data_IF_430591050640
#
_entry.id   IF_430591050640
#
_cell.length_a   1.000
_cell.length_b   1.000
_cell.length_c   1.000
_cell.angle_alpha   90.00
_cell.angle_beta   90.00
_cell.angle_gamma   90.00
#
_symmetry.space_group_name_H-M   'P 1'
#
loop_
_entity.id
_entity.type
_entity.pdbx_description
1 polymer ?
#
# COMPACT_ATOMS: atom_id res chain seq x y z
N UNK A 1 18.67 -72.17 -64.99
CA UNK A 1 19.73 -70.98 -64.50
C UNK A 1 18.72 -70.05 -63.70
N UNK A 2 19.60 -69.27 -62.93
CA UNK A 2 18.38 -68.42 -62.17
C UNK A 2 18.34 -67.59 -63.00
N UNK A 3 16.97 -66.62 -63.50
CA UNK A 3 17.16 -65.10 -63.96
C UNK A 3 17.92 -64.37 -63.22
N UNK A 4 18.55 -63.39 -64.09
CA UNK A 4 19.70 -62.26 -63.61
C UNK A 4 18.76 -60.72 -63.27
N UNK A 5 17.89 -61.11 -63.84
CA UNK A 5 17.03 -59.94 -63.88
C UNK A 5 16.93 -58.64 -62.46
N UNK A 6 17.44 -57.94 -62.87
CA UNK A 6 17.03 -56.68 -61.79
C UNK A 6 16.84 -55.17 -61.55
N UNK A 7 15.76 -54.94 -60.53
CA UNK A 7 15.64 -53.39 -60.17
C UNK A 7 16.71 -53.09 -59.92
N UNK A 8 17.60 -51.88 -59.60
CA UNK A 8 18.47 -51.15 -58.96
C UNK A 8 18.40 -50.03 -58.83
N UNK A 9 17.11 -49.22 -59.39
CA UNK A 9 16.67 -48.07 -59.13
C UNK A 9 15.44 -47.50 -59.94
N UNK A 10 14.24 -46.34 -59.40
CA UNK A 10 13.89 -45.79 -59.75
C UNK A 10 13.65 -44.45 -59.34
N UNK A 11 13.12 -43.59 -60.49
CA UNK A 11 13.31 -42.37 -59.73
C UNK A 11 11.55 -41.73 -58.92
N UNK A 12 12.08 -40.98 -58.09
CA UNK A 12 10.95 -40.44 -57.48
C UNK A 12 10.95 -38.94 -57.27
N UNK A 13 9.80 -39.11 -57.32
CA UNK A 13 9.51 -37.03 -57.51
C UNK A 13 8.11 -36.74 -56.47
N UNK A 14 7.92 -36.01 -56.12
CA UNK A 14 6.73 -35.04 -55.34
C UNK A 14 6.71 -34.09 -55.96
N UNK A 15 5.47 -33.23 -55.87
CA UNK A 15 4.93 -31.89 -56.06
C UNK A 15 4.70 -31.01 -54.75
N UNK A 16 4.55 -31.80 -53.96
CA UNK A 16 5.10 -30.96 -52.20
C UNK A 16 6.76 -30.43 -51.97
N UNK A 17 6.47 -28.89 -51.57
CA UNK A 17 7.79 -28.03 -51.40
C UNK A 17 7.90 -28.20 -49.72
N UNK A 18 9.11 -27.76 -49.09
CA UNK A 18 9.11 -26.97 -47.57
C UNK A 18 8.24 -25.82 -47.30
N UNK A 19 7.48 -25.75 -48.48
CA UNK A 19 5.88 -24.36 -47.75
C UNK A 19 4.62 -25.52 -47.45
N UNK A 20 5.01 -26.92 -48.01
CA UNK A 20 3.53 -28.03 -47.95
C UNK A 20 2.86 -27.56 -46.55
N UNK A 21 1.87 -27.97 -46.56
CA UNK A 21 1.35 -27.80 -45.03
C UNK A 21 1.04 -29.25 -44.50
N UNK A 22 1.16 -29.09 -43.55
CA UNK A 22 0.84 -30.43 -43.09
C UNK A 22 -0.34 -31.40 -43.50
N UNK A 23 -0.04 -32.75 -43.46
CA UNK A 23 -1.29 -33.74 -44.10
C UNK A 23 -0.81 -34.81 -44.82
N UNK A 24 -1.70 -35.61 -45.79
CA UNK A 24 -1.62 -37.02 -46.26
C UNK A 24 -2.23 -36.82 -47.68
N UNK A 25 -0.98 -37.14 -48.72
CA UNK A 25 -0.95 -36.39 -49.90
C UNK A 25 -0.99 -37.62 -50.84
N UNK A 26 -2.08 -38.47 -51.13
CA UNK A 26 -2.05 -39.51 -51.46
C UNK A 26 -2.13 -39.51 -52.92
N UNK A 27 -1.07 -40.65 -53.50
CA UNK A 27 -0.70 -40.53 -54.44
C UNK A 27 0.15 -39.22 -55.80
N UNK A 28 0.77 -38.93 -54.35
CA UNK A 28 1.99 -37.62 -54.68
C UNK A 28 3.10 -38.12 -55.51
N UNK A 29 3.28 -39.22 -54.54
CA UNK A 29 4.95 -40.01 -54.40
C UNK A 29 4.77 -40.63 -55.67
N UNK A 30 5.16 -40.00 -57.39
CA UNK A 30 5.33 -40.50 -58.43
C UNK A 30 6.48 -40.92 -58.87
N UNK A 31 6.69 -42.48 -59.21
CA UNK A 31 7.73 -43.26 -59.50
C UNK A 31 7.65 -43.51 -61.18
N UNK A 32 9.07 -43.69 -61.51
CA UNK A 32 9.31 -43.92 -62.59
C UNK A 32 10.53 -43.74 -63.23
N UNK A 33 11.12 -44.02 -64.92
CA UNK A 33 12.28 -44.62 -65.09
C UNK A 33 12.94 -45.16 -63.82
N UNK A 34 12.60 -46.86 -64.18
CA UNK A 34 13.08 -47.78 -63.39
C UNK A 34 14.09 -48.16 -64.03
N UNK A 35 15.46 -48.77 -63.27
CA UNK A 35 16.93 -48.49 -63.95
C UNK A 35 17.04 -50.38 -63.66
N UNK A 36 17.53 -51.03 -64.34
CA UNK A 36 17.77 -52.38 -63.98
C UNK A 36 18.17 -53.43 -65.14
N UNK A 37 18.74 -54.69 -64.88
CA UNK A 37 19.12 -55.79 -66.14
C UNK A 37 17.61 -56.58 -66.18
N UNK A 38 17.05 -56.84 -67.98
CA UNK A 38 15.92 -57.58 -68.48
C UNK A 38 14.72 -56.76 -68.26
N UNK A 39 14.52 -55.09 -67.63
CA UNK A 39 13.43 -54.50 -67.64
C UNK A 39 12.93 -54.69 -68.68
N UNK A 40 13.31 -54.82 -69.90
CA UNK A 40 12.55 -54.60 -71.58
C UNK A 40 11.51 -56.07 -71.73
N UNK A 41 11.81 -56.71 -70.69
CA UNK A 41 10.90 -58.05 -70.89
C UNK A 41 9.78 -58.19 -70.40
N UNK A 42 9.06 -57.01 -69.02
CA UNK A 42 8.34 -56.41 -68.49
C UNK A 42 7.45 -55.16 -69.27
N UNK A 43 6.40 -55.52 -68.60
CA UNK A 43 5.61 -54.23 -68.76
C UNK A 43 5.69 -53.19 -67.03
N UNK A 44 6.03 -52.37 -67.05
CA UNK A 44 6.69 -51.89 -65.65
C UNK A 44 5.51 -50.83 -65.37
N UNK A 45 4.19 -51.17 -64.32
CA UNK A 45 3.12 -50.17 -63.76
C UNK A 45 3.90 -49.64 -62.34
N UNK A 46 4.14 -48.46 -62.76
CA UNK A 46 4.36 -47.47 -61.38
C UNK A 46 2.60 -47.26 -60.89
N UNK A 47 2.97 -47.39 -59.37
CA UNK A 47 1.55 -47.02 -58.59
C UNK A 47 2.14 -45.91 -57.36
N UNK A 48 1.37 -44.70 -57.95
CA UNK A 48 1.49 -43.70 -57.33
C UNK A 48 1.94 -44.33 -55.12
N UNK A 49 3.11 -43.72 -54.91
CA UNK A 49 2.90 -43.46 -53.01
C UNK A 49 2.12 -42.23 -52.57
N UNK A 50 1.97 -42.26 -51.56
CA UNK A 50 0.88 -41.06 -50.35
C UNK A 50 2.44 -40.61 -49.75
N UNK A 51 2.85 -39.37 -49.87
CA UNK A 51 3.55 -38.55 -48.79
C UNK A 51 2.71 -38.23 -47.74
N UNK A 52 3.40 -38.43 -46.44
CA UNK A 52 2.88 -37.70 -45.62
C UNK A 52 3.75 -36.74 -44.64
N UNK A 53 3.04 -35.02 -44.69
CA UNK A 53 4.24 -34.32 -43.78
C UNK A 53 3.83 -34.23 -42.06
N UNK A 54 4.13 -34.79 -41.60
CA UNK A 54 3.92 -34.46 -40.05
C UNK A 54 3.65 -32.86 -39.79
N UNK A 55 3.28 -32.66 -38.70
CA UNK A 55 2.85 -30.85 -37.82
C UNK A 55 4.38 -30.60 -37.29
N UNK A 56 4.59 -29.62 -37.66
CA UNK A 56 5.53 -29.18 -36.75
C UNK A 56 5.62 -28.77 -35.30
N UNK A 57 6.29 -29.31 -34.12
CA UNK A 57 6.27 -28.80 -33.01
C UNK A 57 6.08 -27.48 -32.75
N UNK A 58 5.12 -27.03 -32.32
CA UNK A 58 5.54 -25.23 -31.76
C UNK A 58 5.00 -25.22 -30.01
N UNK A 59 5.91 -24.36 -29.34
CA UNK A 59 5.59 -24.17 -28.13
C UNK A 59 5.55 -22.83 -27.80
N UNK A 60 3.76 -22.42 -26.88
CA UNK A 60 3.60 -21.40 -26.86
C UNK A 60 3.73 -21.10 -25.14
N UNK A 61 4.16 -20.22 -25.22
CA UNK A 61 4.72 -20.18 -23.45
C UNK A 61 4.10 -19.07 -23.17
N UNK A 62 3.08 -18.65 -21.76
CA UNK A 62 2.72 -17.66 -21.40
C UNK A 62 3.99 -16.96 -20.59
N UNK A 63 4.13 -15.39 -20.53
CA UNK A 63 4.79 -14.41 -19.94
C UNK A 63 4.42 -14.37 -18.75
N UNK A 64 5.38 -14.08 -17.66
CA UNK A 64 4.75 -13.41 -16.06
C UNK A 64 4.30 -12.07 -15.93
N UNK A 65 3.57 -11.98 -15.55
CA UNK A 65 2.28 -10.36 -15.40
C UNK A 65 2.35 -10.38 -13.91
N UNK A 66 2.55 -9.18 -13.58
CA UNK A 66 2.06 -8.74 -12.02
C UNK A 66 0.76 -8.02 -12.22
N UNK A 67 -0.27 -7.73 -10.79
CA UNK A 67 -1.31 -7.41 -10.86
C UNK A 67 -0.63 -6.92 -8.65
N UNK A 68 -1.79 -5.77 -8.52
CA UNK A 68 -1.95 -5.35 -7.62
C UNK A 68 -2.95 -6.01 -6.55
N UNK A 69 -2.74 -6.05 -5.39
CA UNK A 69 -3.96 -6.60 -4.39
C UNK A 69 -5.01 -5.51 -4.75
N UNK A 70 -6.09 -5.99 -4.91
CA UNK A 70 -7.00 -5.20 -5.00
C UNK A 70 -7.82 -4.65 -6.36
N UNK A 71 -7.11 -4.86 -7.23
CA UNK A 71 -7.30 -4.72 -9.03
C UNK A 71 -6.83 -5.99 -9.47
N UNK A 72 -8.71 -5.85 -10.24
CA UNK A 72 -8.36 -7.20 -11.33
C UNK A 72 -7.61 -7.49 -12.11
N UNK A 73 -6.71 -8.49 -12.45
CA UNK A 73 -5.39 -8.91 -13.35
C UNK A 73 -5.82 -8.58 -14.82
N UNK A 74 -5.25 -8.73 -15.54
CA UNK A 74 -5.34 -8.07 -16.84
C UNK A 74 -4.32 -8.78 -17.46
N UNK A 75 -4.75 -9.91 -18.30
CA UNK A 75 -3.13 -10.86 -18.95
C UNK A 75 -3.22 -10.55 -20.56
N UNK A 76 -3.97 -9.72 -20.85
CA UNK A 76 -3.94 -9.70 -22.72
C UNK A 76 -4.35 -10.67 -23.05
N UNK A 77 -4.06 -10.67 -24.49
CA UNK A 77 -3.93 -12.15 -25.66
C UNK A 77 -2.59 -12.02 -25.90
N UNK A 78 -1.09 -11.13 -25.94
CA UNK A 78 -0.21 -11.35 -26.85
C UNK A 78 0.85 -11.21 -25.79
N UNK A 79 0.67 -11.45 -24.33
CA UNK A 79 1.87 -11.90 -23.62
C UNK A 79 2.00 -13.42 -23.36
N UNK A 80 2.87 -13.56 -24.34
CA UNK A 80 3.12 -15.15 -24.48
C UNK A 80 4.78 -14.85 -25.12
N UNK A 81 5.77 -16.31 -25.55
CA UNK A 81 6.70 -16.57 -26.70
C UNK A 81 6.10 -17.41 -27.18
N UNK A 82 6.79 -17.89 -28.49
CA UNK A 82 6.40 -19.02 -29.63
C UNK A 82 7.77 -19.59 -29.78
N UNK A 83 8.33 -20.78 -29.75
CA UNK A 83 9.49 -21.71 -30.21
C UNK A 83 8.88 -22.77 -31.18
N UNK A 84 9.31 -22.59 -32.09
CA UNK A 84 9.23 -23.68 -33.44
C UNK A 84 8.28 -23.01 -34.97
N UNK A 85 8.28 -21.64 -34.90
CA UNK A 85 7.24 -20.98 -36.44
C UNK A 85 8.23 -21.14 -37.21
N UNK A 86 8.07 -21.29 -38.81
CA UNK A 86 8.87 -21.66 -39.09
C UNK A 86 7.58 -20.99 -40.65
N UNK A 87 8.01 -20.51 -41.43
CA UNK A 87 7.49 -20.21 -43.26
C UNK A 87 6.92 -19.15 -43.15
N UNK A 88 7.38 -18.24 -41.71
CA UNK A 88 6.84 -16.55 -41.87
C UNK A 88 5.28 -16.64 -41.09
N UNK A 89 4.81 -18.35 -40.80
CA UNK A 89 3.39 -18.39 -39.49
C UNK A 89 3.77 -17.57 -38.41
N UNK A 90 2.78 -17.19 -38.28
CA UNK A 90 3.14 -16.62 -36.67
C UNK A 90 1.36 -16.52 -35.73
N UNK A 91 1.24 -16.69 -34.72
CA UNK A 91 0.87 -16.48 -33.44
C UNK A 91 0.17 -14.88 -32.80
N UNK A 92 -0.93 -14.65 -33.75
CA UNK A 92 -1.58 -12.86 -33.33
C UNK A 92 -2.44 -12.94 -32.35
N UNK A 93 -2.87 -14.03 -31.78
CA UNK A 93 -3.26 -13.95 -30.31
C UNK A 93 -3.53 -15.59 -29.46
N UNK A 94 -2.90 -14.86 -27.86
CA UNK A 94 -3.78 -16.48 -27.01
C UNK A 94 -5.09 -16.28 -25.92
N UNK A 95 -5.61 -17.15 -26.13
CA UNK A 95 -6.59 -16.94 -24.71
C UNK A 95 -5.67 -17.53 -23.31
N UNK A 96 -5.35 -16.23 -22.80
CA UNK A 96 -4.55 -16.69 -21.47
C UNK A 96 -5.46 -16.29 -20.10
N UNK A 97 -5.26 -16.99 -19.22
CA UNK A 97 -6.40 -17.51 -18.09
C UNK A 97 -6.07 -17.24 -16.88
N UNK A 98 -5.97 -16.94 -15.57
CA UNK A 98 -6.32 -16.95 -14.25
C UNK A 98 -7.13 -17.49 -13.22
N UNK A 99 -6.89 -17.53 -11.93
CA UNK A 99 -7.89 -18.25 -11.21
C UNK A 99 -8.06 -16.81 -10.27
N UNK A 100 -6.64 -15.96 -10.44
CA UNK A 100 -6.84 -14.50 -9.47
C UNK A 100 -7.81 -13.70 -9.78
N UNK A 101 -8.39 -13.63 -8.89
CA UNK A 101 -9.59 -12.14 -9.00
C UNK A 101 -9.00 -10.79 -7.99
N UNK A 102 -9.03 -9.59 -7.98
CA UNK A 102 -8.78 -8.52 -7.39
C UNK A 102 -9.56 -8.28 -6.33
N UNK A 103 -9.33 -9.92 -5.44
CA UNK A 103 -9.39 -9.98 -4.06
C UNK A 103 -8.80 -11.19 -4.01
N UNK A 104 -8.18 -11.93 -4.52
CA UNK A 104 -6.83 -12.96 -4.35
C UNK A 104 -5.63 -12.23 -3.41
N UNK A 105 -5.81 -12.54 -2.56
CA UNK A 105 -4.09 -11.68 -1.47
C UNK A 105 -3.02 -12.06 -2.36
N UNK A 106 -2.31 -11.42 -1.98
CA UNK A 106 -0.36 -11.12 -1.96
C UNK A 106 0.17 -12.63 -2.35
N UNK A 107 0.81 -13.08 -3.21
CA UNK A 107 1.23 -14.50 -3.73
C UNK A 107 1.17 -14.52 -5.02
N UNK A 108 1.59 -15.61 -5.91
CA UNK A 108 1.54 -16.62 -6.77
C UNK A 108 0.71 -17.25 -7.56
N UNK A 109 0.06 -17.07 -8.60
CA UNK A 109 -0.92 -17.84 -9.36
C UNK A 109 -0.57 -17.89 -10.79
N UNK A 110 -1.00 -19.40 -11.07
CA UNK A 110 -0.66 -19.69 -12.58
C UNK A 110 -1.49 -19.03 -13.51
N UNK A 111 -0.72 -18.67 -15.00
CA UNK A 111 -0.97 -18.12 -15.87
C UNK A 111 -1.54 -19.69 -16.95
N UNK A 112 -2.41 -19.85 -17.46
CA UNK A 112 -2.64 -21.00 -18.32
C UNK A 112 -2.66 -21.02 -19.75
N UNK A 113 -2.14 -20.71 -20.57
CA UNK A 113 -2.45 -20.13 -22.24
C UNK A 113 -2.99 -21.39 -23.13
N UNK A 114 -3.69 -21.34 -23.59
CA UNK A 114 -4.52 -22.18 -24.74
C UNK A 114 -5.21 -21.15 -25.94
N UNK A 115 -5.96 -22.07 -26.98
CA UNK A 115 -6.50 -21.36 -28.06
C UNK A 115 -5.93 -20.35 -28.68
N UNK A 116 -4.21 -20.91 -29.05
CA UNK A 116 -3.41 -19.99 -30.30
C UNK A 116 -4.56 -19.55 -31.41
N UNK A 117 -3.74 -18.36 -31.65
CA UNK A 117 -4.82 -17.93 -33.21
C UNK A 117 -3.69 -17.28 -33.89
N UNK A 118 -3.64 -17.16 -35.39
CA UNK A 118 -2.85 -16.84 -35.86
C UNK A 118 -2.58 -17.78 -37.71
N UNK A 119 -1.72 -17.46 -38.58
CA UNK A 119 -1.34 -17.99 -39.60
C UNK A 119 -0.62 -19.40 -39.63
N UNK A 120 -1.20 -20.39 -40.65
CA UNK A 120 -0.56 -21.60 -40.19
C UNK A 120 -0.44 -22.34 -39.11
N UNK A 121 -0.99 -22.11 -37.93
CA UNK A 121 -1.36 -23.58 -36.96
C UNK A 121 -2.09 -24.18 -36.99
N UNK A 122 -2.86 -25.08 -37.78
CA UNK A 122 -3.41 -25.71 -38.70
C UNK A 122 -2.10 -27.19 -38.98
N UNK A 123 -0.77 -26.76 -39.21
CA UNK A 123 0.49 -27.02 -39.25
C UNK A 123 1.40 -27.77 -38.49
N UNK A 124 1.19 -27.37 -37.07
CA UNK A 124 1.64 -27.61 -35.23
C UNK A 124 0.89 -28.16 -34.44
N UNK A 125 2.15 -29.14 -34.18
CA UNK A 125 1.23 -29.58 -32.31
C UNK A 125 1.89 -28.79 -31.44
N UNK A 126 0.68 -28.19 -31.06
CA UNK A 126 1.25 -27.39 -30.19
C UNK A 126 0.94 -27.42 -28.66
N UNK A 127 1.58 -27.19 -28.03
CA UNK A 127 1.95 -27.45 -26.43
C UNK A 127 2.04 -26.05 -25.88
N UNK A 128 1.01 -25.90 -24.77
CA UNK A 128 1.42 -24.42 -23.98
C UNK A 128 1.65 -24.82 -22.76
N UNK A 129 2.26 -23.55 -22.88
CA UNK A 129 3.22 -23.70 -21.15
C UNK A 129 2.68 -22.79 -20.35
N UNK A 130 2.68 -22.92 -19.12
CA UNK A 130 2.27 -21.92 -18.20
C UNK A 130 2.91 -20.77 -17.65
N UNK A 131 2.28 -19.65 -17.33
CA UNK A 131 3.06 -18.41 -16.73
C UNK A 131 2.90 -18.20 -15.51
N UNK A 132 3.32 -17.14 -14.00
CA UNK A 132 3.07 -16.86 -13.22
C UNK A 132 2.97 -15.42 -13.34
N UNK A 133 1.48 -15.56 -12.73
CA UNK A 133 1.10 -14.19 -11.98
C UNK A 133 1.71 -13.92 -10.92
N UNK A 134 2.13 -12.49 -10.43
CA UNK A 134 2.30 -12.40 -8.99
C UNK A 134 1.26 -11.16 -8.40
N UNK A 135 0.93 -11.14 -7.24
CA UNK A 135 -0.05 -10.39 -6.89
C UNK A 135 0.76 -9.23 -5.87
N UNK A 136 1.42 -8.20 -5.68
CA UNK A 136 1.85 -7.12 -5.55
C UNK A 136 1.27 -6.41 -4.26
N UNK A 137 1.79 -5.99 -2.85
CA UNK A 137 0.76 -5.28 -1.95
C UNK A 137 0.31 -4.47 -2.68
N UNK A 138 -1.03 -3.84 -2.23
CA UNK A 138 -0.99 -2.56 -2.21
C UNK A 138 -0.79 -1.62 -1.63
N UNK A 139 -0.78 -0.58 -1.60
CA UNK A 139 -0.39 1.01 -0.42
C UNK A 139 -1.40 0.70 0.21
N UNK A 140 -1.00 1.49 1.62
CA UNK A 140 -1.86 1.14 2.68
C UNK A 140 -1.16 3.04 3.24
N UNK A 141 -1.62 3.55 3.62
CA UNK A 141 -1.37 4.89 4.83
C UNK A 141 -1.87 4.82 5.77
N UNK A 142 -1.43 4.85 7.00
CA UNK A 142 -1.90 5.17 8.03
C UNK A 142 -1.43 6.45 8.52
N UNK A 143 -2.33 7.59 9.02
CA UNK A 143 -2.09 8.80 9.53
C UNK A 143 -2.41 8.79 10.76
N UNK A 144 -1.43 8.88 11.92
CA UNK A 144 -2.38 9.87 13.63
C UNK A 144 -2.90 10.92 12.91
N UNK A 145 -3.65 11.45 13.96
CA UNK A 145 -4.65 12.19 14.06
C UNK A 145 -3.69 13.28 14.96
N UNK A 146 -3.96 14.78 14.93
CA UNK A 146 -3.98 15.48 15.57
C UNK A 146 -4.83 15.53 16.98
N UNK A 147 -3.84 15.82 17.97
CA UNK A 147 -4.89 15.65 19.44
C UNK A 147 -4.36 16.90 20.45
N UNK A 148 -4.97 17.08 21.23
CA UNK A 148 -4.80 18.21 22.39
C UNK A 148 -4.43 16.94 24.27
N UNK A 149 -4.12 17.75 25.03
CA UNK A 149 -3.57 17.43 26.14
C UNK A 149 -3.70 18.88 27.04
N UNK A 150 -3.95 18.81 28.40
CA UNK A 150 -3.73 20.52 29.21
C UNK A 150 -2.59 19.76 29.96
N UNK A 151 -1.87 20.80 30.45
CA UNK A 151 -0.43 21.16 31.31
C UNK A 151 -0.90 20.25 32.26
N UNK A 152 -0.15 19.70 32.79
CA UNK A 152 -0.66 18.62 34.09
C UNK A 152 -0.89 17.14 34.01
N UNK A 153 -1.62 17.11 32.74
CA UNK A 153 -2.25 15.97 32.50
C UNK A 153 -1.58 14.93 31.44
N UNK A 154 -1.94 13.90 31.88
CA UNK A 154 -0.86 12.72 30.84
C UNK A 154 -1.73 12.23 29.69
N UNK A 155 -1.10 12.66 28.51
CA UNK A 155 -1.67 12.61 27.30
C UNK A 155 -2.18 11.04 26.87
N UNK A 156 -3.74 11.09 26.31
CA UNK A 156 -4.29 9.55 26.03
C UNK A 156 -4.56 9.55 24.94
N UNK A 157 -4.05 9.26 24.14
CA UNK A 157 -3.98 9.13 22.49
C UNK A 157 -4.87 8.23 22.14
N UNK A 158 -5.71 7.32 22.71
CA UNK A 158 -6.29 6.17 22.42
C UNK A 158 -5.21 5.31 21.18
N UNK A 159 -6.58 4.28 20.61
CA UNK A 159 -6.21 2.89 19.62
C UNK A 159 -6.41 3.24 17.91
N UNK A 160 -7.21 4.10 17.97
CA UNK A 160 -7.91 4.30 16.42
C UNK A 160 -8.04 6.19 15.92
N UNK A 161 -7.49 7.14 16.71
CA UNK A 161 -7.63 8.37 16.37
C UNK A 161 -6.58 8.29 15.63
N UNK A 162 -6.78 7.86 14.01
CA UNK A 162 -6.13 7.37 12.90
C UNK A 162 -6.64 7.63 11.93
N UNK A 163 -6.50 8.14 10.51
CA UNK A 163 -7.27 7.84 9.20
C UNK A 163 -6.41 7.10 8.48
N UNK A 164 -7.14 5.94 7.69
CA UNK A 164 -6.55 5.36 6.76
C UNK A 164 -6.97 5.66 5.11
N UNK A 165 -6.10 5.41 4.25
CA UNK A 165 -5.94 5.52 2.88
C UNK A 165 -5.53 4.25 2.29
N UNK A 166 -6.34 3.83 0.79
CA UNK A 166 -5.44 2.73 0.64
C UNK A 166 -6.29 1.15 0.69
N UNK A 167 -7.41 1.26 1.59
CA UNK A 167 -8.11 0.24 1.92
C UNK A 167 -8.85 -0.43 0.86
N UNK A 168 -9.25 -1.67 0.48
CA UNK A 168 -10.03 -2.15 -0.93
C UNK A 168 -10.51 -3.58 -0.33
N UNK A 169 -11.33 -3.77 -0.81
CA UNK A 169 -11.88 -5.70 -0.65
C UNK A 169 -12.50 -5.31 0.81
N UNK A 170 -13.25 -4.53 1.26
CA UNK A 170 -13.89 -4.48 2.85
C UNK A 170 -12.48 -4.96 4.20
N UNK A 171 -11.70 -4.77 3.52
CA UNK A 171 -10.31 -4.59 4.66
C UNK A 171 -10.09 -3.66 5.51
N UNK A 172 -10.12 -3.96 6.77
CA UNK A 172 -10.31 -3.15 7.80
C UNK A 172 -9.28 -2.65 8.71
N UNK A 173 -8.80 -1.54 9.50
CA UNK A 173 -7.96 -1.69 10.50
C UNK A 173 -9.04 -0.99 11.79
N UNK A 174 -8.52 -1.81 12.95
CA UNK A 174 -9.11 -2.51 13.98
C UNK A 174 -8.67 -1.49 15.15
N UNK A 175 -6.96 -1.43 15.15
CA UNK A 175 -6.01 -0.88 15.97
C UNK A 175 -5.16 -0.64 15.63
N UNK A 176 -4.26 0.53 16.23
CA UNK A 176 -2.93 1.13 15.65
C UNK A 176 -2.67 1.17 17.18
N UNK A 177 -0.95 1.59 17.42
CA UNK A 177 -0.65 1.94 18.42
C UNK A 177 -0.17 3.26 17.99
N UNK A 178 -0.64 4.11 18.99
CA UNK A 178 -0.23 5.65 18.96
C UNK A 178 0.78 6.04 20.13
N UNK A 179 1.70 6.49 19.71
CA UNK A 179 2.77 7.23 20.85
C UNK A 179 3.18 8.41 20.79
N UNK A 180 3.43 9.12 21.90
CA UNK A 180 4.64 10.07 21.95
C UNK A 180 5.17 10.15 23.51
N UNK A 181 6.30 11.23 23.38
CA UNK A 181 7.64 11.17 24.25
C UNK A 181 6.96 12.44 25.11
N UNK A 182 5.65 12.78 25.03
CA UNK A 182 5.16 13.90 25.70
C UNK A 182 4.32 12.94 27.17
N UNK A 183 5.00 14.02 28.54
CA UNK A 183 3.79 13.36 29.16
C UNK A 183 3.30 14.45 30.28
N UNK A 184 2.68 14.42 31.37
CA UNK A 184 1.65 15.39 31.94
C UNK A 184 2.63 16.83 32.25
N UNK A 185 3.94 16.63 32.69
CA UNK A 185 5.22 17.59 33.09
C UNK A 185 5.72 18.16 31.49
N UNK A 186 5.03 17.42 30.54
CA UNK A 186 5.84 18.07 29.75
C UNK A 186 5.24 19.97 28.86
N UNK A 187 5.76 20.91 28.98
CA UNK A 187 5.53 22.16 28.94
C UNK A 187 4.22 22.53 27.58
N UNK A 188 3.58 23.76 27.86
CA UNK A 188 2.90 24.50 27.17
C UNK A 188 3.59 24.19 25.22
N UNK A 189 2.89 23.45 24.31
CA UNK A 189 4.01 23.42 23.16
C UNK A 189 3.27 22.31 22.31
N UNK A 190 3.62 22.16 21.18
CA UNK A 190 3.73 21.12 19.71
C UNK A 190 4.79 20.13 20.50
N UNK A 191 4.16 18.64 20.36
CA UNK A 191 5.07 17.18 20.23
C UNK A 191 4.23 15.99 19.45
N UNK A 192 5.06 15.46 18.41
CA UNK A 192 5.13 14.31 17.80
C UNK A 192 4.23 13.36 18.27
N UNK A 193 2.98 12.99 17.21
CA UNK A 193 2.40 11.96 17.68
C UNK A 193 3.10 10.50 16.61
N UNK A 194 3.64 9.25 17.00
CA UNK A 194 4.29 8.20 16.22
C UNK A 194 3.03 7.05 15.95
N UNK A 195 2.40 6.72 14.61
CA UNK A 195 1.91 5.50 14.52
C UNK A 195 2.48 4.01 14.30
N UNK A 196 2.47 3.42 14.57
CA UNK A 196 2.78 1.43 13.75
C UNK A 196 1.96 0.40 14.90
N UNK A 197 2.16 -0.53 14.25
CA UNK A 197 1.63 -2.02 14.50
C UNK A 197 -0.15 -2.11 14.32
N UNK A 198 -0.31 -1.82 13.14
CA UNK A 198 -1.54 -1.74 12.67
C UNK A 198 -1.64 -2.93 13.31
N UNK A 199 -3.19 -3.26 13.63
CA UNK A 199 -4.15 -4.50 13.72
C UNK A 199 -5.28 -4.33 12.77
N UNK A 200 -5.67 -5.44 12.38
CA UNK A 200 -6.99 -5.70 11.77
C UNK A 200 -7.34 -6.91 10.74
N UNK A 201 -8.22 -6.71 9.76
CA UNK A 201 -8.26 -7.69 8.58
C UNK A 201 -7.70 -7.39 7.01
N UNK A 202 -7.11 -8.69 6.79
CA UNK A 202 -6.29 -7.73 5.37
C UNK A 202 -5.33 -7.91 5.42
N UNK A 203 -4.62 -6.72 6.47
CA UNK A 203 -3.27 -5.73 6.52
C UNK A 203 -2.02 -6.32 5.76
N UNK A 204 -1.76 -8.05 6.02
CA UNK A 204 -1.08 -8.60 4.76
C UNK A 204 -0.99 -8.51 3.86
N UNK A 205 -2.16 -8.48 3.28
CA UNK A 205 -1.97 -8.01 1.36
C UNK A 205 -1.52 -6.37 1.17
N UNK A 206 -0.86 -5.21 1.99
CA UNK A 206 -0.62 -4.13 1.91
C UNK A 206 0.86 -3.73 2.67
N UNK A 207 1.67 -2.60 1.75
CA UNK A 207 2.48 -2.56 2.14
C UNK A 207 2.28 -1.32 2.93
N UNK A 208 2.13 -1.25 4.20
CA UNK A 208 1.94 -0.20 5.24
C UNK A 208 2.59 0.87 5.67
N UNK A 209 2.62 2.14 5.21
CA UNK A 209 3.46 3.23 5.56
C UNK A 209 2.36 4.06 6.58
N UNK A 210 3.05 4.63 7.61
CA UNK A 210 2.60 4.96 8.94
C UNK A 210 3.45 6.77 8.86
N UNK A 211 2.08 7.92 8.90
CA UNK A 211 2.76 9.29 9.01
C UNK A 211 2.15 9.59 10.66
N UNK A 212 3.18 10.59 10.72
CA UNK A 212 2.95 11.12 12.38
C UNK A 212 1.63 11.94 12.72
N UNK A 213 1.16 12.29 13.55
CA UNK A 213 -0.09 13.17 14.27
C UNK A 213 0.83 14.27 14.91
N UNK A 214 0.22 15.28 15.26
CA UNK A 214 0.95 16.54 16.38
C UNK A 214 0.22 16.35 17.68
N UNK A 215 0.48 16.20 19.06
CA UNK A 215 -0.10 16.52 20.02
C UNK A 215 0.40 18.42 20.58
N UNK A 216 -0.57 18.80 20.61
CA UNK A 216 -0.62 20.02 20.88
C UNK A 216 -0.97 20.18 23.16
N UNK A 217 0.14 20.24 23.27
CA UNK A 217 -0.03 20.88 25.02
C UNK A 217 -0.86 22.04 25.45
N UNK A 218 -1.87 22.16 26.04
CA UNK A 218 -2.51 23.26 25.96
C UNK A 218 -2.58 23.91 27.58
N UNK A 219 -2.21 25.37 28.03
CA UNK A 219 -2.00 25.78 29.20
C UNK A 219 -3.20 25.29 30.21
N UNK A 220 -3.35 25.05 31.25
CA UNK A 220 -3.65 24.62 32.61
C UNK A 220 -4.11 26.00 32.68
N UNK A 221 -5.56 25.77 33.56
CA UNK A 221 -6.11 26.92 34.05
C UNK A 221 -5.45 27.31 35.83
N UNK A 222 -5.17 28.60 36.08
CA UNK A 222 -4.48 28.78 37.07
C UNK A 222 -5.36 30.59 37.63
N UNK A 223 -6.13 30.15 38.85
CA UNK A 223 -6.64 31.22 39.64
C UNK A 223 -5.61 31.85 40.71
N UNK A 224 -5.83 33.45 40.54
CA UNK A 224 -4.66 33.64 41.94
C UNK A 224 -6.18 34.74 42.30
N UNK A 225 -6.06 34.73 43.52
CA UNK A 225 -7.10 35.07 44.31
C UNK A 225 -6.36 35.99 45.12
N UNK A 226 -6.52 37.32 45.41
CA UNK A 226 -6.35 38.43 46.40
C UNK A 226 -7.11 38.45 47.57
N UNK A 227 -6.12 37.86 48.94
CA UNK A 227 -6.54 37.77 50.14
C UNK A 227 -7.68 38.73 50.51
N UNK A 228 -8.45 38.79 51.11
CA UNK A 228 -9.16 39.86 51.76
C UNK A 228 -8.14 40.57 52.76
N UNK A 229 -7.77 41.74 53.40
CA UNK A 229 -6.91 42.68 54.20
C UNK A 229 -8.01 43.35 55.26
N UNK A 230 -7.11 44.15 56.15
CA UNK A 230 -7.42 45.13 56.91
C UNK A 230 -6.50 46.44 56.88
N UNK A 231 -6.60 47.53 56.97
CA UNK A 231 -5.74 48.27 57.33
C UNK A 231 -6.51 49.64 58.45
N UNK A 232 -5.77 49.93 59.65
CA UNK A 232 -6.01 51.07 60.09
C UNK A 232 -6.68 52.29 59.76
N UNK A 233 -7.80 53.09 60.14
CA UNK A 233 -8.19 54.50 59.48
C UNK A 233 -6.69 55.54 59.71
N UNK A 234 -5.92 56.26 58.56
CA UNK A 234 -5.20 57.18 58.79
C UNK A 234 -3.94 56.17 58.46
N UNK A 235 -4.14 55.40 58.47
CA UNK A 235 -2.52 54.78 57.71
C UNK A 235 -2.55 54.35 56.21
N UNK A 236 -1.70 54.79 55.89
CA UNK A 236 -1.31 54.03 54.01
C UNK A 236 -1.59 52.30 54.41
N UNK A 237 -2.05 51.33 53.44
CA UNK A 237 -2.42 49.92 53.30
C UNK A 237 -1.27 49.66 52.44
N UNK A 238 -0.89 48.34 53.35
CA UNK A 238 0.03 47.71 52.91
C UNK A 238 0.08 46.07 52.63
N UNK A 239 -0.34 45.98 51.47
CA UNK A 239 -1.08 44.82 51.12
C UNK A 239 0.09 43.33 50.61
N UNK A 240 1.59 43.77 50.57
CA UNK A 240 2.32 42.75 50.66
C UNK A 240 2.02 42.24 49.11
N UNK A 241 3.44 40.97 49.06
CA UNK A 241 3.09 40.06 47.59
C UNK A 241 2.69 38.85 47.82
N UNK A 242 2.15 38.29 48.51
CA UNK A 242 2.21 36.72 48.97
C UNK A 242 0.58 36.40 50.02
N UNK A 243 -0.16 38.11 49.90
CA UNK A 243 -1.41 37.92 50.29
C UNK A 243 -2.37 37.10 49.10
N UNK A 244 -2.27 36.20 48.47
CA UNK A 244 -3.31 35.64 47.89
C UNK A 244 -3.39 33.86 48.21
N UNK A 245 -4.50 33.50 47.46
CA UNK A 245 -4.50 32.44 47.18
C UNK A 245 -4.63 31.47 45.76
N UNK A 246 -3.99 30.14 45.35
CA UNK A 246 -3.62 30.04 44.19
C UNK A 246 -4.57 28.56 43.97
N UNK A 247 -5.24 28.68 42.88
CA UNK A 247 -5.79 26.97 42.14
C UNK A 247 -5.29 26.78 41.05
N UNK A 248 -4.94 25.33 40.71
CA UNK A 248 -4.67 25.05 39.65
C UNK A 248 -3.37 24.19 39.20
N UNK A 249 -2.50 24.85 40.20
CA UNK A 249 -1.05 24.56 40.16
C UNK A 249 -0.73 23.23 39.87
N UNK A 250 0.12 22.70 39.31
CA UNK A 250 0.34 20.90 38.99
C UNK A 250 1.59 21.14 38.72
N UNK A 251 1.86 19.73 39.19
CA UNK A 251 3.72 19.86 38.48
C UNK A 251 4.87 20.16 39.53
N UNK A 252 4.23 20.69 40.83
CA UNK A 252 5.17 21.16 42.29
C UNK A 252 5.49 22.75 41.72
N UNK A 253 4.22 23.03 40.24
CA UNK A 253 4.90 24.70 39.99
C UNK A 253 4.37 25.40 41.79
N UNK A 254 4.95 26.74 40.99
CA UNK A 254 4.45 27.80 42.40
C UNK A 254 4.31 29.24 42.40
N UNK A 255 3.42 29.99 42.41
CA UNK A 255 3.20 31.51 42.33
C UNK A 255 4.49 31.83 44.04
N UNK A 256 5.44 32.27 43.97
CA UNK A 256 6.19 33.57 44.81
C UNK A 256 6.03 34.69 45.01
N UNK A 257 5.23 35.44 44.18
CA UNK A 257 4.79 37.01 44.31
C UNK A 257 3.56 37.32 43.75
N UNK A 258 2.89 38.19 43.95
CA UNK A 258 1.70 39.11 43.15
C UNK A 258 1.77 40.28 43.36
N UNK A 259 1.59 41.19 42.35
CA UNK A 259 1.45 42.39 42.05
C UNK A 259 -0.06 42.64 43.18
N UNK A 260 0.11 43.10 44.20
CA UNK A 260 -1.32 43.70 44.92
C UNK A 260 -1.76 45.40 44.98
N UNK A 261 -2.59 45.92 44.27
CA UNK A 261 -2.81 47.09 44.09
C UNK A 261 -4.21 47.40 45.18
N UNK A 262 -4.49 48.71 45.36
CA UNK A 262 -5.97 49.16 46.17
C UNK A 262 -6.12 50.67 45.60
N UNK A 263 -7.08 51.12 45.71
CA UNK A 263 -7.49 52.63 45.13
C UNK A 263 -7.48 53.30 46.70
N UNK A 264 -7.36 52.59 47.66
CA UNK A 264 -7.54 53.13 49.17
C UNK A 264 -5.79 53.63 49.49
N UNK A 265 -5.73 54.88 50.33
CA UNK A 265 -4.81 55.95 50.80
C UNK A 265 -5.26 55.75 52.17
N UNK A 266 -4.07 56.34 52.71
CA UNK A 266 -3.76 56.74 54.33
C UNK A 266 -4.90 57.69 54.32
N UNK A 267 -5.64 58.32 53.52
CA UNK A 267 -7.03 59.57 54.12
C UNK A 267 -7.94 58.55 53.28
N UNK A 268 -8.07 57.79 53.58
CA UNK A 268 -9.24 57.26 52.83
C UNK A 268 -10.11 56.72 54.08
N UNK A 269 -11.44 56.64 54.20
CA UNK A 269 -13.02 56.74 55.29
C UNK A 269 -12.72 55.26 55.45
N UNK A 270 -13.56 55.07 56.63
CA UNK A 270 -13.85 53.76 56.86
C UNK A 270 -14.57 53.03 55.56
N UNK A 271 -14.20 51.74 55.53
CA UNK A 271 -15.21 51.53 54.43
C UNK A 271 -14.33 50.07 53.52
N UNK A 272 -15.04 50.16 52.87
CA UNK A 272 -14.38 48.65 51.58
C UNK A 272 -13.82 49.21 50.46
N UNK A 273 -12.75 48.60 50.12
CA UNK A 273 -11.80 48.88 48.79
C UNK A 273 -11.41 47.93 47.89
N UNK A 274 -11.64 48.23 46.85
CA UNK A 274 -11.14 46.57 45.83
C UNK A 274 -9.52 46.44 46.44
N UNK A 275 -8.91 45.15 46.24
CA UNK A 275 -7.62 44.63 46.37
C UNK A 275 -7.44 43.75 44.53
N UNK A 276 -6.89 44.32 44.03
CA UNK A 276 -6.66 44.01 42.65
C UNK A 276 -5.14 42.90 42.36
N UNK A 277 -5.39 41.53 41.96
CA UNK A 277 -4.25 41.06 41.85
C UNK A 277 -3.34 40.82 40.47
N UNK A 278 -2.33 41.12 39.92
CA UNK A 278 -1.82 41.25 38.76
C UNK A 278 -0.23 40.58 38.49
N UNK A 279 0.57 39.99 37.54
CA UNK A 279 1.71 39.67 37.46
C UNK A 279 2.40 38.74 38.54
N UNK A 280 1.66 37.85 38.52
CA UNK A 280 2.03 36.54 39.04
C UNK A 280 3.70 36.37 38.60
N UNK A 281 4.08 35.90 39.31
CA UNK A 281 5.94 35.56 39.51
C UNK A 281 5.88 34.05 39.96
N UNK A 282 6.70 33.32 39.81
CA UNK A 282 6.90 32.39 40.10
C UNK A 282 7.23 30.96 39.13
N UNK A 283 7.55 29.96 39.53
CA UNK A 283 7.89 29.04 38.52
C UNK A 283 6.79 28.10 37.76
N UNK A 284 7.04 27.81 36.67
CA UNK A 284 6.08 26.77 35.42
C UNK A 284 4.92 27.90 35.12
N UNK A 285 4.84 29.10 35.44
CA UNK A 285 3.72 30.12 35.34
C UNK A 285 3.60 30.05 33.41
N UNK A 286 4.28 30.23 32.55
CA UNK A 286 4.28 29.97 31.29
C UNK A 286 3.36 28.85 30.92
N UNK A 287 3.42 27.54 31.70
CA UNK A 287 2.43 27.07 31.15
C UNK A 287 0.65 27.10 31.74
N UNK A 288 0.31 28.10 32.19
CA UNK A 288 -0.67 28.54 32.54
C UNK A 288 -1.43 29.47 32.22
N UNK A 289 -2.93 29.39 31.66
CA UNK A 289 -3.36 30.59 31.46
C UNK A 289 -4.44 31.33 32.98
N UNK A 290 -3.45 32.19 33.11
CA UNK A 290 -3.76 33.21 34.79
C UNK A 290 -4.47 34.10 34.26
N UNK A 291 -5.91 33.62 35.63
CA UNK A 291 -6.82 34.35 36.22
C UNK A 291 -6.48 35.02 37.35
N UNK A 292 -6.89 36.38 37.26
CA UNK A 292 -6.67 37.00 39.04
C UNK A 292 -8.71 37.49 39.14
N UNK A 293 -8.75 37.31 40.35
CA UNK A 293 -9.47 37.25 41.42
C UNK A 293 -9.51 38.74 42.68
N UNK A 294 -10.11 39.86 42.57
CA UNK A 294 -10.04 40.51 43.36
C UNK A 294 -10.28 40.50 44.81
N UNK A 295 -9.57 41.09 45.92
CA UNK A 295 -9.85 41.20 47.54
C UNK A 295 -10.66 42.07 48.10
N UNK A 296 -10.93 42.31 48.73
CA UNK A 296 -11.37 43.33 49.37
C UNK A 296 -10.53 43.60 50.59
N UNK A 297 -10.16 45.09 50.66
CA UNK A 297 -9.55 45.75 51.98
C UNK A 297 -10.53 46.59 52.74
N UNK A 298 -10.70 46.63 53.81
CA UNK A 298 -11.30 47.38 55.07
C UNK A 298 -10.72 48.13 55.79
N UNK A 299 -10.97 49.18 55.79
CA UNK A 299 -10.48 50.02 56.85
C UNK A 299 -10.86 50.90 57.79
#
# INVERSE_FOLDING_TARGET
TANHDTVTGVTLATSETSQSNAGSYTGDITASAAQGTGLANYAITYVPGTLTIDPAALTVTALNQTSTYGQTPVLGTTNVSTAGLVNGDTVSGVTLTTAATGASTVGRYGITASAAQGTGLANYAVTYQPGTLTIDPAALTITALNQTSTYGQTPVLGTMNVSTAGLVNGDTVSGVTLATTATGASAVGRYGITASAAQGSGLANYAVTYQPGTLTIDPAALTVTALNQTSTYGQTPVLGTTNVSTAGLVNGDTVSGVTLTTAATGASTVGRYGITASAAQGSGLANYAVTYQPGTLTI
#
